data_IF_327263356957
#
_entry.id   IF_327263356957
#
_cell.length_a   1.000
_cell.length_b   1.000
_cell.length_c   1.000
_cell.angle_alpha   90.00
_cell.angle_beta   90.00
_cell.angle_gamma   90.00
#
_symmetry.space_group_name_H-M   'P 1'
#
loop_
_entity.id
_entity.type
_entity.pdbx_description
1 polymer ?
#
# COMPACT_ATOMS: atom_id res chain seq x y z
N UNK A 1 -4.11 -11.91 24.66
CA UNK A 1 -2.95 -12.30 23.83
C UNK A 1 -3.27 -10.98 22.79
N UNK A 2 -2.57 -9.91 22.39
CA UNK A 2 -2.88 -9.16 21.47
C UNK A 2 -2.13 -10.16 20.14
N UNK A 3 -2.81 -10.32 19.40
CA UNK A 3 -3.03 -10.71 18.07
C UNK A 3 -2.34 -10.03 16.94
N UNK A 4 -1.27 -10.51 16.80
CA UNK A 4 0.12 -9.39 15.72
C UNK A 4 -0.96 -8.93 14.95
N UNK A 5 -1.04 -7.19 15.04
CA UNK A 5 -1.58 -6.91 13.67
C UNK A 5 -1.19 -6.97 12.32
N UNK A 6 -1.32 -7.67 11.63
CA UNK A 6 -0.98 -8.18 10.49
C UNK A 6 -1.51 -6.79 9.22
N UNK A 7 -0.03 -5.71 9.08
CA UNK A 7 -0.52 -4.35 8.53
C UNK A 7 -1.04 -4.43 7.00
N UNK A 8 -2.14 -4.30 6.95
CA UNK A 8 -3.19 -3.79 5.29
C UNK A 8 -2.11 -3.66 4.40
N UNK A 9 -2.44 -4.18 3.15
CA UNK A 9 -1.69 -4.19 2.04
C UNK A 9 -2.44 -3.35 0.77
N UNK A 10 -1.36 -2.49 -0.34
CA UNK A 10 -1.83 -2.02 -1.21
C UNK A 10 -0.96 -2.64 -2.22
N UNK A 11 -0.74 -3.26 -3.53
CA UNK A 11 0.05 -3.53 -4.15
C UNK A 11 0.44 -2.52 -5.30
N UNK A 12 1.16 -2.37 -5.63
CA UNK A 12 0.97 -0.83 -6.77
C UNK A 12 1.61 -1.18 -8.51
N UNK A 13 1.31 -0.86 -9.13
CA UNK A 13 2.00 -1.34 -10.59
C UNK A 13 3.45 -0.49 -10.21
N UNK A 14 4.40 -1.55 -11.39
CA UNK A 14 5.62 -1.18 -11.43
C UNK A 14 5.88 0.71 -11.88
N UNK A 15 5.35 0.83 -12.82
CA UNK A 15 4.93 1.76 -13.23
C UNK A 15 4.64 3.46 -12.05
N UNK A 16 4.15 3.05 -11.41
CA UNK A 16 4.24 3.95 -9.96
C UNK A 16 5.13 3.92 -8.82
N UNK A 17 5.93 2.94 -8.98
CA UNK A 17 6.73 2.61 -7.72
C UNK A 17 8.13 4.02 -7.59
N UNK A 18 9.14 4.64 -8.40
CA UNK A 18 9.67 5.46 -8.30
C UNK A 18 8.75 7.02 -7.97
N UNK A 19 7.57 7.19 -8.12
CA UNK A 19 6.73 7.95 -7.73
C UNK A 19 6.25 8.04 -6.25
N UNK A 20 6.01 6.55 -5.71
CA UNK A 20 5.60 6.32 -4.80
C UNK A 20 6.78 6.56 -3.63
N UNK A 21 8.29 5.69 -4.51
CA UNK A 21 8.98 5.99 -3.42
C UNK A 21 9.88 7.29 -2.94
N UNK A 22 9.06 8.31 -4.12
CA UNK A 22 9.75 9.85 -3.26
C UNK A 22 8.99 10.65 -2.33
N UNK A 23 7.83 9.78 -1.90
CA UNK A 23 6.51 10.10 -1.47
C UNK A 23 5.63 10.69 -2.41
N UNK A 24 5.17 10.35 -3.47
CA UNK A 24 4.20 10.55 -4.61
C UNK A 24 3.12 10.09 -3.76
N UNK A 25 1.89 10.30 -3.90
CA UNK A 25 0.69 9.72 -3.62
C UNK A 25 0.44 8.19 -4.34
N UNK A 26 -0.46 7.65 -3.70
CA UNK A 26 -1.03 6.23 -4.52
C UNK A 26 -2.29 6.55 -5.47
N UNK A 27 -2.09 6.32 -6.56
CA UNK A 27 -3.72 6.39 -7.58
C UNK A 27 -3.98 4.90 -7.92
N UNK A 28 -5.71 5.07 -7.01
CA UNK A 28 -6.38 3.73 -7.57
C UNK A 28 -6.22 2.99 -8.47
N UNK A 29 -6.20 3.59 -9.58
CA UNK A 29 -5.66 3.45 -10.97
C UNK A 29 -4.51 3.06 -11.32
N UNK A 30 -3.64 2.60 -10.50
CA UNK A 30 -2.11 2.16 -10.75
C UNK A 30 -2.02 0.50 -9.31
N UNK A 31 -3.40 0.61 -8.44
CA UNK A 31 -3.26 -0.36 -7.70
C UNK A 31 -3.51 -1.80 -8.28
N UNK A 32 -2.78 -2.57 -8.18
CA UNK A 32 -2.83 -3.94 -8.48
C UNK A 32 -3.83 -4.71 -7.78
N UNK A 33 -3.36 -4.79 -6.81
CA UNK A 33 -4.50 -5.41 -5.18
C UNK A 33 -4.34 -4.77 -4.18
N UNK A 34 -5.22 -5.02 -3.65
CA UNK A 34 -5.66 -4.02 -1.93
C UNK A 34 -6.07 -5.23 -1.13
N UNK A 35 -5.76 -5.25 -0.14
CA UNK A 35 -6.52 -6.19 0.86
C UNK A 35 -7.77 -5.59 1.23
N UNK A 36 -9.01 -6.50 1.17
CA UNK A 36 -10.30 -5.86 1.05
C UNK A 36 -10.64 -4.88 2.29
N UNK A 37 -10.33 -5.42 3.33
CA UNK A 37 -10.43 -4.94 4.52
C UNK A 37 -9.76 -3.17 4.85
N UNK A 38 -9.06 -2.57 3.44
CA UNK A 38 -8.52 -1.04 3.54
C UNK A 38 -9.75 -0.25 3.81
N UNK A 39 -9.98 0.68 5.04
CA UNK A 39 -11.17 1.70 4.91
C UNK A 39 -10.17 2.80 4.67
N UNK A 40 -11.20 3.75 4.63
CA UNK A 40 -10.74 5.66 5.21
C UNK A 40 -9.63 5.74 6.39
N UNK A 41 -8.80 5.84 6.13
CA UNK A 41 -7.83 6.34 7.46
C UNK A 41 -6.76 4.98 8.21
N UNK A 42 -6.97 4.23 7.50
CA UNK A 42 -6.10 3.09 7.83
C UNK A 42 -4.56 3.70 7.15
N UNK A 43 -3.53 2.54 8.09
CA UNK A 43 -2.23 2.72 7.75
C UNK A 43 -2.08 1.21 7.34
N UNK A 44 -1.57 1.59 5.60
CA UNK A 44 -1.13 0.71 5.10
C UNK A 44 -0.12 0.08 4.60
N UNK A 45 0.70 -0.90 3.89
CA UNK A 45 1.99 -1.12 3.72
C UNK A 45 1.74 -0.96 2.03
N UNK A 46 2.58 -0.33 1.10
CA UNK A 46 2.65 0.13 0.09
C UNK A 46 3.48 -0.96 -0.51
N UNK A 47 3.40 -1.89 -1.42
CA UNK A 47 3.90 -3.21 -1.92
C UNK A 47 4.09 -3.13 -3.44
N UNK A 48 5.76 -2.90 -3.70
CA UNK A 48 5.91 -3.60 -5.32
C UNK A 48 4.99 -4.70 -5.68
N UNK A 49 4.76 -5.67 -6.50
CA UNK A 49 4.69 -6.59 -7.52
C UNK A 49 5.09 -7.94 -6.98
N UNK A 50 6.40 -7.61 -6.20
CA UNK A 50 7.22 -8.82 -5.94
C UNK A 50 6.70 -8.93 -4.14
N UNK A 51 5.92 -7.83 -3.48
CA UNK A 51 6.14 -7.86 -2.21
C UNK A 51 6.52 -7.20 -1.64
N UNK A 52 7.53 -5.82 -2.41
CA UNK A 52 8.98 -5.53 -1.37
C UNK A 52 8.02 -4.38 -1.29
N UNK A 53 8.24 -3.95 0.20
CA UNK A 53 8.03 -2.93 1.08
C UNK A 53 8.18 -1.35 0.06
N UNK A 54 7.96 -0.58 0.01
CA UNK A 54 8.09 0.44 -1.15
C UNK A 54 8.13 1.97 0.51
N UNK A 55 6.68 1.66 0.96
CA UNK A 55 6.90 2.51 1.95
C UNK A 55 5.08 2.44 2.76
N UNK A 56 5.12 3.25 3.84
CA UNK A 56 3.71 3.65 4.78
C UNK A 56 2.89 4.31 4.08
N UNK A 57 1.26 4.39 4.15
CA UNK A 57 0.35 5.40 3.63
C UNK A 57 -0.86 5.46 4.11
N UNK A 58 -1.16 6.37 4.08
CA UNK A 58 -2.61 6.66 4.62
C UNK A 58 -3.50 6.78 3.88
N UNK A 59 -4.79 5.70 3.99
CA UNK A 59 -5.63 5.21 2.99
C UNK A 59 -6.90 6.66 3.39
N UNK A 60 -7.16 7.18 2.05
CA UNK A 60 -8.10 8.33 2.07
C UNK A 60 -8.88 8.22 0.85
#
# INVERSE_FOLDING_TARGET
>A
MSGANIPKKVVVSDYAVPFVARGGRVFSKLVLRADPDVNPGDEVLVLDRNDRVITVAKAY
#
